data_IF_838506392052
#
_entry.id   IF_838506392052
#
_cell.length_a   1.000
_cell.length_b   1.000
_cell.length_c   1.000
_cell.angle_alpha   90.00
_cell.angle_beta   90.00
_cell.angle_gamma   90.00
#
_symmetry.space_group_name_H-M   'P 1'
#
loop_
_entity.id
_entity.type
_entity.pdbx_description
1 polymer ?
#
# COMPACT_ATOMS: atom_id res chain seq x y z
N UNK A 1 3.51 21.01 -7.73
CA UNK A 1 4.82 20.22 -7.04
C UNK A 1 5.27 20.48 -5.83
N UNK A 2 4.82 20.19 -4.50
CA UNK A 2 5.22 20.43 -3.74
C UNK A 2 5.89 19.86 -2.77
N UNK A 3 7.31 18.94 -3.29
CA UNK A 3 8.08 18.05 -2.04
C UNK A 3 8.05 18.56 -0.54
N UNK A 4 7.74 19.43 -0.44
CA UNK A 4 8.09 19.94 1.02
C UNK A 4 6.84 19.09 1.57
N UNK A 5 5.42 18.19 1.39
CA UNK A 5 4.80 17.62 2.20
C UNK A 5 5.52 16.30 3.07
N UNK A 6 6.05 15.39 2.01
CA UNK A 6 6.67 14.59 2.44
C UNK A 6 7.40 14.48 3.10
N UNK A 7 8.59 15.71 3.34
CA UNK A 7 9.85 16.02 4.38
C UNK A 7 9.10 15.81 5.23
N UNK A 8 7.90 16.81 5.22
CA UNK A 8 7.48 17.02 6.85
C UNK A 8 6.55 15.82 7.81
N UNK A 9 6.07 14.76 6.87
CA UNK A 9 5.87 13.71 7.23
C UNK A 9 6.63 12.90 7.86
N UNK A 10 8.06 12.74 7.39
CA UNK A 10 9.15 11.96 7.38
C UNK A 10 9.83 12.60 8.89
N UNK A 11 10.16 13.69 8.80
CA UNK A 11 10.04 14.58 10.39
C UNK A 11 9.40 14.43 11.34
N UNK A 12 7.87 14.25 11.17
CA UNK A 12 7.17 14.29 12.23
C UNK A 12 7.21 12.67 12.60
N UNK A 13 7.48 12.05 11.96
CA UNK A 13 7.47 10.28 12.20
C UNK A 13 9.11 10.03 12.83
N UNK A 14 10.31 10.73 12.35
CA UNK A 14 11.76 10.52 13.37
C UNK A 14 11.58 11.26 14.58
N UNK A 15 10.62 12.24 14.82
CA UNK A 15 10.12 13.13 16.03
C UNK A 15 9.17 12.33 17.17
N UNK A 16 8.90 10.68 16.65
CA UNK A 16 8.21 10.13 17.52
C UNK A 16 6.68 9.90 16.76
N UNK A 17 6.31 10.33 16.34
CA UNK A 17 4.76 10.61 15.23
C UNK A 17 4.22 9.47 14.77
N UNK A 18 3.25 8.36 15.57
CA UNK A 18 2.88 7.65 14.48
C UNK A 18 1.88 7.56 14.24
N UNK A 19 2.66 6.61 12.61
CA UNK A 19 1.99 6.71 11.81
C UNK A 19 0.42 5.74 11.23
N UNK A 20 -0.05 5.62 12.38
CA UNK A 20 -1.30 4.31 13.00
C UNK A 20 -2.10 5.94 13.80
N UNK A 21 -1.96 6.72 14.21
CA UNK A 21 -2.51 7.40 14.72
C UNK A 21 -4.12 7.74 14.26
N UNK A 22 -5.38 7.75 15.23
CA UNK A 22 -6.42 8.02 14.74
C UNK A 22 -6.82 9.11 15.15
N UNK A 23 -7.74 10.45 14.30
CA UNK A 23 -8.45 11.70 15.15
C UNK A 23 -9.44 11.19 15.68
N UNK A 24 -10.72 11.86 16.57
CA UNK A 24 -11.81 11.45 17.09
C UNK A 24 -12.74 11.21 15.87
N UNK A 25 -12.64 11.40 14.52
CA UNK A 25 -13.04 11.02 13.51
C UNK A 25 -12.86 10.09 12.84
N UNK A 26 -11.34 9.19 13.57
CA UNK A 26 -11.19 7.67 12.93
C UNK A 26 -10.64 8.00 11.79
N UNK A 27 -9.80 9.19 11.25
CA UNK A 27 -9.12 9.83 10.16
C UNK A 27 -7.99 9.21 10.59
N UNK A 28 -7.04 8.05 9.61
CA UNK A 28 -5.69 8.04 9.83
C UNK A 28 -4.92 9.16 8.61
N UNK A 29 -3.58 9.09 8.86
CA UNK A 29 -2.96 10.18 7.90
C UNK A 29 -2.95 9.52 6.97
N UNK A 30 -3.51 8.39 6.22
CA UNK A 30 -3.93 7.70 5.05
C UNK A 30 -5.04 8.60 4.58
N UNK A 31 -5.86 8.67 5.50
CA UNK A 31 -7.26 9.10 5.07
C UNK A 31 -6.81 11.02 4.56
N UNK A 32 -5.82 11.39 5.22
CA UNK A 32 -5.58 13.02 5.15
C UNK A 32 -4.68 12.62 3.48
N UNK A 33 -4.02 12.13 3.26
CA UNK A 33 -3.14 11.68 2.02
C UNK A 33 -4.31 11.39 0.84
N UNK A 34 -5.20 10.94 1.00
CA UNK A 34 -6.81 10.78 -0.04
C UNK A 34 -6.86 11.90 -0.41
N UNK A 35 -7.33 12.48 0.72
CA UNK A 35 -8.31 13.81 0.42
C UNK A 35 -7.48 14.70 -0.16
N UNK A 36 -5.96 14.89 -0.09
CA UNK A 36 -4.77 15.47 -0.57
C UNK A 36 -4.45 15.10 -1.99
N UNK A 37 -4.76 13.91 -2.43
CA UNK A 37 -3.93 13.29 -3.59
C UNK A 37 -2.52 12.77 -3.47
N UNK A 38 -2.12 12.43 -2.14
CA UNK A 38 -0.46 12.49 -2.23
C UNK A 38 0.00 10.98 -1.90
N UNK A 39 0.03 10.34 -3.40
CA UNK A 39 0.73 9.03 -3.28
C UNK A 39 2.06 8.98 -2.42
N UNK A 40 3.08 10.30 -2.58
CA UNK A 40 4.18 9.84 -2.10
C UNK A 40 3.84 9.63 -0.34
N UNK A 41 2.88 10.33 0.33
CA UNK A 41 2.88 10.58 1.92
C UNK A 41 2.47 8.33 2.18
N UNK A 42 0.97 8.16 1.08
CA UNK A 42 0.60 6.58 0.87
C UNK A 42 1.61 5.61 1.01
N UNK A 43 2.69 5.64 0.14
CA UNK A 43 3.64 4.87 -0.28
C UNK A 43 4.74 5.03 1.02
N UNK A 44 5.08 6.21 1.61
CA UNK A 44 5.98 6.31 3.22
C UNK A 44 4.82 5.77 3.91
N UNK A 45 4.21 5.90 3.93
CA UNK A 45 3.15 4.98 5.59
C UNK A 45 2.64 3.65 5.31
N UNK A 46 2.57 3.02 3.86
CA UNK A 46 2.89 1.98 3.30
C UNK A 46 4.93 1.04 3.90
N UNK A 47 5.75 2.22 3.19
CA UNK A 47 6.64 1.36 3.87
C UNK A 47 7.06 1.24 5.47
N UNK A 48 6.16 2.30 6.10
CA UNK A 48 6.28 1.93 8.03
C UNK A 48 5.55 1.13 7.98
N UNK A 49 4.93 0.67 7.34
CA UNK A 49 3.56 -1.14 7.88
C UNK A 49 2.70 -0.34 8.62
N UNK A 50 2.08 1.08 8.28
CA UNK A 50 0.70 1.60 8.68
C UNK A 50 -0.47 1.17 8.30
N UNK A 51 -1.67 1.05 8.53
CA UNK A 51 -2.61 0.91 8.58
C UNK A 51 -3.21 2.15 7.12
N UNK A 52 -3.49 1.43 5.59
CA UNK A 52 -3.69 2.68 4.70
C UNK A 52 -5.42 1.83 4.65
N UNK A 53 -5.74 0.79 5.00
CA UNK A 53 -6.89 0.38 4.70
C UNK A 53 -8.01 0.56 5.78
N UNK A 54 -7.93 1.19 7.05
CA UNK A 54 -8.70 1.29 8.02
C UNK A 54 -10.03 2.53 7.70
N UNK A 55 -11.28 1.74 8.28
CA UNK A 55 -12.29 2.67 8.01
C UNK A 55 -12.44 3.50 9.14
N UNK A 56 -12.69 5.29 8.54
CA UNK A 56 -13.26 6.27 9.58
C UNK A 56 -14.53 6.14 10.22
N UNK A 57 -14.83 6.76 11.11
CA UNK A 57 -15.97 6.70 11.40
C UNK A 57 -17.58 6.36 10.83
N UNK A 58 -17.54 6.74 10.09
CA UNK A 58 -18.71 6.73 9.06
C UNK A 58 -18.62 5.50 8.37
N UNK A 59 -17.48 4.62 8.42
CA UNK A 59 -17.28 3.57 7.00
C UNK A 59 -16.18 3.47 5.96
N UNK A 60 -15.79 4.83 5.74
CA UNK A 60 -15.49 5.43 4.44
C UNK A 60 -13.72 4.83 4.63
N UNK A 61 -13.51 4.29 3.64
CA UNK A 61 -11.80 3.94 3.89
C UNK A 61 -11.42 4.52 2.77
N UNK A 62 -9.70 4.98 3.42
CA UNK A 62 -9.26 6.49 2.36
C UNK A 62 -9.32 6.15 0.72
N UNK A 63 -9.64 4.64 0.20
CA UNK A 63 -9.88 5.10 -1.12
C UNK A 63 -11.05 5.64 -1.13
N UNK A 64 -12.02 5.69 -0.76
CA UNK A 64 -13.34 5.89 -1.16
C UNK A 64 -13.19 7.77 -1.26
N UNK A 65 -12.56 8.31 -0.13
CA UNK A 65 -11.87 9.89 -0.37
C UNK A 65 -10.96 9.83 -0.94
N UNK A 66 -10.46 9.30 -1.72
CA UNK A 66 -9.45 9.47 -3.24
C UNK A 66 -10.22 9.43 -4.12
N UNK A 67 -11.08 8.81 -4.30
CA UNK A 67 -12.18 8.66 -5.65
C UNK A 67 -13.37 9.59 -5.70
N UNK A 68 -13.58 9.98 -4.23
CA UNK A 68 -14.38 10.84 -4.24
C UNK A 68 -14.00 12.26 -4.48
N UNK A 69 -12.84 13.12 -4.22
CA UNK A 69 -11.62 13.81 -4.79
C UNK A 69 -11.15 13.59 -5.55
N UNK A 70 -11.23 12.61 -6.81
CA UNK A 70 -10.84 12.59 -8.15
C UNK A 70 -9.36 12.19 -8.13
N UNK A 71 -8.75 11.46 -7.30
CA UNK A 71 -7.28 11.33 -6.90
C UNK A 71 -7.16 9.14 -7.53
N UNK A 72 -7.24 9.26 -8.94
CA UNK A 72 -7.24 7.84 -8.94
C UNK A 72 -5.95 7.04 -9.59
N UNK A 73 -4.71 7.67 -9.46
CA UNK A 73 -3.89 7.72 -9.45
C UNK A 73 -3.51 6.60 -7.73
N UNK A 74 -4.31 7.02 -6.78
CA UNK A 74 -4.06 6.22 -5.60
C UNK A 74 -4.65 4.77 -5.94
N UNK A 75 -5.93 4.73 -6.22
CA UNK A 75 -6.33 3.43 -6.86
C UNK A 75 -5.14 2.59 -6.96
N UNK A 76 -4.56 3.00 -8.34
CA UNK A 76 -3.39 2.27 -8.54
C UNK A 76 -2.26 2.12 -7.77
N UNK A 77 -1.84 2.90 -7.06
CA UNK A 77 -1.04 2.36 -5.93
C UNK A 77 -1.79 1.37 -4.99
N UNK A 78 -2.86 1.48 -4.53
CA UNK A 78 -2.98 0.65 -3.27
C UNK A 78 -3.52 -0.75 -4.35
N UNK A 79 -4.24 -0.65 -4.81
CA UNK A 79 -4.40 -2.25 -5.72
C UNK A 79 -3.13 -2.97 -6.61
N UNK A 80 -2.16 -2.32 -7.01
CA UNK A 80 -0.91 -2.91 -7.30
C UNK A 80 -0.19 -3.36 -5.46
N UNK A 81 -0.38 -2.39 -4.76
CA UNK A 81 0.37 -2.80 -3.39
C UNK A 81 -0.25 -4.01 -2.74
N UNK A 82 -1.51 -4.16 -2.70
CA UNK A 82 -2.83 -5.14 -2.01
C UNK A 82 -2.54 -6.73 -2.94
N UNK A 83 -2.29 -6.25 -4.63
CA UNK A 83 -1.71 -7.70 -5.25
C UNK A 83 -0.60 -8.13 -4.67
N UNK A 84 0.89 -7.61 -5.42
CA UNK A 84 1.73 -7.56 -4.33
C UNK A 84 2.15 -8.76 -2.95
N UNK A 85 1.32 -7.59 -2.11
CA UNK A 85 1.26 -8.63 -0.78
C UNK A 85 0.41 -9.81 -1.34
N UNK A 86 -0.41 -10.05 -1.95
CA UNK A 86 -1.35 -11.17 -1.56
C UNK A 86 0.03 -12.51 -2.32
N UNK A 87 0.23 -11.71 -3.52
CA UNK A 87 1.34 -12.41 -4.26
C UNK A 87 2.66 -13.55 -2.99
N UNK A 88 3.01 -11.88 -2.60
CA UNK A 88 4.55 -12.58 -1.78
C UNK A 88 3.70 -13.69 -0.58
N UNK A 89 2.55 -13.49 -0.23
CA UNK A 89 1.65 -14.32 1.01
C UNK A 89 1.43 -15.81 0.58
N UNK A 90 0.90 -15.53 -0.99
CA UNK A 90 0.78 -16.84 -1.29
C UNK A 90 2.17 -17.70 -1.45
N UNK A 91 3.03 -17.41 -2.28
CA UNK A 91 4.66 -17.67 -2.09
C UNK A 91 4.82 -18.26 -0.61
N UNK A 92 4.76 -17.24 0.43
CA UNK A 92 5.55 -18.10 1.50
C UNK A 92 5.02 -19.44 2.16
N UNK A 93 3.24 -19.50 1.54
CA UNK A 93 2.66 -20.20 1.96
C UNK A 93 3.29 -21.58 1.35
N UNK A 94 3.20 -21.28 -0.01
CA UNK A 94 3.22 -22.40 -1.06
C UNK A 94 4.90 -22.78 -0.61
N UNK A 95 5.91 -22.25 -0.16
CA UNK A 95 7.29 -22.64 0.28
C UNK A 95 6.72 -23.10 1.78
N UNK A 96 6.18 -22.87 2.28
CA UNK A 96 5.95 -23.55 3.97
C UNK A 96 5.29 -24.49 4.07
N UNK A 97 4.25 -25.06 2.98
CA UNK A 97 3.64 -26.15 2.45
C UNK A 97 4.31 -27.58 2.05
N UNK A 98 5.46 -26.72 0.86
CA UNK A 98 6.22 -27.99 0.36
C UNK A 98 7.33 -28.24 0.94
N UNK A 99 7.82 -27.83 1.51
CA UNK A 99 9.14 -27.81 2.30
C UNK A 99 10.38 -28.06 1.64
N UNK A 100 10.07 -26.85 0.32
CA UNK A 100 11.62 -26.45 -0.89
C UNK A 100 12.47 -25.77 -0.22
N UNK A 101 13.59 -26.65 0.27
CA UNK A 101 14.42 -25.71 0.29
C UNK A 101 14.98 -24.84 -0.38
N UNK A 102 15.02 -23.21 -0.13
CA UNK A 102 15.05 -22.49 -0.82
C UNK A 102 16.85 -22.61 -1.33
N UNK A 103 17.22 -23.37 -2.20
CA UNK A 103 18.40 -23.21 -2.85
C UNK A 103 18.37 -22.34 -4.24
N UNK A 104 19.07 -21.63 -4.67
CA UNK A 104 19.00 -20.42 -5.52
C UNK A 104 18.95 -21.08 -6.86
N UNK A 105 17.91 -21.83 -7.73
CA UNK A 105 17.28 -21.83 -8.89
C UNK A 105 16.31 -20.59 -9.09
N UNK A 106 16.90 -19.51 -9.79
CA UNK A 106 16.36 -18.56 -10.38
C UNK A 106 15.63 -18.83 -11.50
N UNK A 107 15.38 -19.84 -12.11
CA UNK A 107 15.00 -19.89 -13.28
C UNK A 107 13.37 -20.18 -13.34
N UNK A 108 12.26 -21.15 -12.62
CA UNK A 108 11.29 -21.26 -12.58
C UNK A 108 9.95 -20.79 -12.73
N UNK A 109 10.02 -19.21 -12.25
CA UNK A 109 9.46 -18.23 -11.54
C UNK A 109 9.00 -17.17 -12.99
N UNK A 110 10.01 -17.06 -13.70
CA UNK A 110 9.85 -15.95 -15.00
C UNK A 110 8.75 -16.24 -15.94
N UNK A 111 7.94 -17.43 -15.99
CA UNK A 111 7.01 -18.46 -16.82
C UNK A 111 5.77 -17.24 -15.86
N UNK A 112 5.27 -17.85 -14.92
CA UNK A 112 4.48 -17.63 -14.15
C UNK A 112 4.11 -15.46 -13.84
N UNK A 113 5.39 -15.10 -14.24
CA UNK A 113 5.13 -13.74 -14.32
C UNK A 113 4.47 -13.19 -15.98
N UNK A 114 4.83 -14.08 -16.29
CA UNK A 114 4.39 -13.53 -18.09
C UNK A 114 2.66 -13.62 -18.14
N UNK A 115 2.36 -14.65 -17.56
CA UNK A 115 0.57 -14.85 -17.27
C UNK A 115 -0.22 -13.79 -16.76
N UNK A 116 0.14 -13.52 -15.76
CA UNK A 116 -0.04 -12.05 -14.93
C UNK A 116 -0.15 -11.11 -15.66
N UNK A 117 0.88 -10.40 -16.43
CA UNK A 117 0.77 -9.65 -17.10
C UNK A 117 0.12 -9.70 -18.34
N UNK A 118 -0.25 -11.13 -18.78
CA UNK A 118 -1.39 -10.89 -19.70
C UNK A 118 -2.60 -10.84 -19.24
N UNK A 119 -2.88 -11.27 -18.01
CA UNK A 119 -4.44 -11.09 -17.98
C UNK A 119 -4.46 -9.13 -17.32
N UNK A 120 -3.49 -8.81 -17.05
CA UNK A 120 -3.81 -7.01 -16.62
C UNK A 120 -4.04 -6.52 -18.30
N UNK A 121 -3.30 -7.23 -19.37
CA UNK A 121 -3.41 -6.17 -20.23
C UNK A 121 -5.07 -6.40 -21.52
N UNK A 122 -5.82 -7.26 -21.05
CA UNK A 122 -7.33 -7.00 -21.25
C UNK A 122 -7.77 -5.97 -20.30
#
# INVERSE_FOLDING_TARGET
FLPGHTEMVRILVENGARPCLRTDYGWTPAHFAAESGRLAVLRFLHSLRAPIDKEDCSGDKPIRLAEIYGHQDWLLVLFCTRRAEIESEAYRKVAAESGISMDDTDEEWAEHGKEIKKMCSL
#
